data_IF_872350310850
#
_entry.id   IF_872350310850
#
_cell.length_a   1.000
_cell.length_b   1.000
_cell.length_c   1.000
_cell.angle_alpha   90.00
_cell.angle_beta   90.00
_cell.angle_gamma   90.00
#
_symmetry.space_group_name_H-M   'P 1'
#
loop_
_entity.id
_entity.type
_entity.pdbx_description
1 polymer ?
#
# COMPACT_ATOMS: atom_id res chain seq x y z
N UNK A 1 11.76 -28.35 -19.63
CA UNK A 1 10.60 -27.68 -18.95
C UNK A 1 11.04 -26.23 -17.87
N UNK A 2 10.49 -25.16 -18.87
CA UNK A 2 10.80 -23.77 -17.24
C UNK A 2 9.52 -23.81 -16.63
N UNK A 3 9.78 -23.98 -15.19
CA UNK A 3 9.00 -23.79 -14.36
C UNK A 3 8.79 -22.30 -14.17
N UNK A 4 7.55 -22.25 -14.51
CA UNK A 4 7.42 -19.92 -14.58
C UNK A 4 7.05 -19.99 -13.03
N UNK A 5 7.71 -19.74 -12.05
CA UNK A 5 7.29 -19.20 -10.54
C UNK A 5 7.40 -17.75 -10.99
N UNK A 6 5.54 -17.48 -11.26
CA UNK A 6 5.08 -16.44 -11.25
C UNK A 6 5.15 -16.08 -9.55
N UNK A 7 6.33 -15.52 -8.94
CA UNK A 7 6.40 -15.44 -7.70
C UNK A 7 5.92 -13.99 -7.43
N UNK A 8 4.29 -14.27 -7.03
CA UNK A 8 3.96 -12.66 -6.81
C UNK A 8 4.69 -12.23 -5.43
N UNK A 9 5.30 -11.37 -5.46
CA UNK A 9 6.38 -10.66 -4.43
C UNK A 9 5.02 -10.32 -3.25
N UNK A 10 6.07 -10.88 -2.10
CA UNK A 10 5.47 -10.98 -1.03
C UNK A 10 5.54 -9.45 -0.81
N UNK A 11 4.18 -9.14 -0.54
CA UNK A 11 3.66 -7.78 0.37
C UNK A 11 3.04 -7.54 0.90
N UNK A 12 3.73 -7.34 2.29
CA UNK A 12 2.78 -7.41 4.08
C UNK A 12 2.51 -5.20 3.76
N UNK A 13 1.85 -4.83 4.45
CA UNK A 13 1.39 -3.55 5.65
C UNK A 13 2.72 -4.05 6.45
N UNK A 14 3.19 -3.10 7.09
CA UNK A 14 3.88 -2.79 7.96
C UNK A 14 3.81 -2.12 9.62
N UNK A 15 3.00 -0.69 8.95
CA UNK A 15 2.68 0.41 9.52
C UNK A 15 2.13 1.68 8.94
N UNK A 16 0.97 2.14 9.96
CA UNK A 16 0.81 3.55 9.15
C UNK A 16 1.39 4.81 9.97
N UNK A 17 1.96 5.69 9.31
CA UNK A 17 3.04 6.36 9.89
C UNK A 17 2.40 8.01 9.75
N UNK A 18 2.12 8.54 11.14
CA UNK A 18 1.87 10.09 10.47
C UNK A 18 3.33 11.09 10.52
N UNK A 19 3.56 11.72 8.99
CA UNK A 19 4.41 12.29 8.50
C UNK A 19 4.07 13.80 8.91
N UNK A 20 4.74 14.60 9.49
CA UNK A 20 4.43 16.36 9.45
C UNK A 20 4.40 16.79 8.19
N UNK A 21 3.13 17.44 7.88
CA UNK A 21 3.85 17.76 6.43
C UNK A 21 2.79 17.20 5.30
N UNK A 22 2.90 15.79 5.22
CA UNK A 22 3.02 15.03 4.34
C UNK A 22 1.72 14.18 4.95
N UNK A 23 1.12 14.08 5.99
CA UNK A 23 -0.10 13.35 6.81
C UNK A 23 0.26 11.65 6.59
N UNK A 24 -0.51 11.11 6.83
CA UNK A 24 -0.50 9.48 7.15
C UNK A 24 0.06 8.79 5.72
N UNK A 25 0.66 8.00 6.15
CA UNK A 25 1.51 6.99 5.04
C UNK A 25 1.68 5.92 5.62
N UNK A 26 1.64 4.70 4.37
CA UNK A 26 1.43 3.25 4.79
C UNK A 26 2.88 2.67 4.23
N UNK A 27 3.66 2.36 5.40
CA UNK A 27 4.92 1.46 5.04
C UNK A 27 4.68 -0.15 4.79
N UNK A 28 4.67 -0.32 3.55
CA UNK A 28 4.84 -1.67 2.60
C UNK A 28 5.80 -2.64 2.68
N UNK A 29 6.04 -3.87 3.33
CA UNK A 29 7.68 -4.38 2.52
C UNK A 29 6.86 -5.11 1.22
N UNK A 30 8.19 -4.81 0.56
CA UNK A 30 7.91 -5.65 -0.70
C UNK A 30 9.21 -6.50 -1.28
N UNK A 31 8.83 -7.46 -0.93
CA UNK A 31 10.29 -8.99 -0.92
C UNK A 31 10.83 -8.37 0.35
N UNK A 32 12.16 -8.34 0.15
CA UNK A 32 13.15 -7.35 1.23
C UNK A 32 12.83 -5.96 1.67
N UNK A 33 12.42 -5.15 0.80
CA UNK A 33 12.63 -4.02 1.21
C UNK A 33 11.22 -3.43 1.18
N UNK A 34 11.76 -2.40 2.47
CA UNK A 34 10.38 -1.37 2.57
C UNK A 34 9.83 0.15 1.70
N UNK A 35 8.47 0.04 1.46
CA UNK A 35 8.23 1.44 0.40
C UNK A 35 7.36 2.01 1.75
N UNK A 36 7.47 3.12 1.15
CA UNK A 36 6.26 4.08 1.70
C UNK A 36 5.75 4.71 0.52
N UNK A 37 4.21 4.96 1.05
CA UNK A 37 2.93 5.12 -0.01
C UNK A 37 2.26 6.15 0.82
N UNK A 38 2.19 7.30 0.82
CA UNK A 38 0.52 8.18 0.73
C UNK A 38 -0.07 7.72 -0.10
N UNK A 39 -1.81 8.37 0.42
CA UNK A 39 -3.06 8.29 0.01
C UNK A 39 -3.21 7.93 -1.39
N UNK A 40 -2.40 8.69 -2.31
CA UNK A 40 -2.88 9.35 -3.65
C UNK A 40 -1.76 7.90 -4.21
N UNK A 41 -0.42 7.90 -4.02
CA UNK A 41 0.43 6.08 -4.54
C UNK A 41 0.19 4.82 -3.84
N UNK A 42 -0.56 4.98 -2.96
CA UNK A 42 -1.88 3.62 -2.66
C UNK A 42 -2.59 3.23 -4.20
N UNK A 43 -3.12 4.80 -3.96
CA UNK A 43 -4.46 4.96 -5.01
C UNK A 43 -3.62 4.76 -6.31
N UNK A 44 -2.96 5.03 -6.67
CA UNK A 44 -2.05 4.57 -8.56
C UNK A 44 -1.77 3.48 -8.69
N UNK A 45 -1.24 2.52 -7.37
CA UNK A 45 -0.51 1.40 -7.36
C UNK A 45 -1.57 0.19 -7.74
N UNK A 46 -2.53 0.49 -6.64
CA UNK A 46 -3.66 -0.23 -7.23
C UNK A 46 -4.77 -0.39 -8.15
N UNK A 47 -4.84 0.33 -8.93
CA UNK A 47 -5.26 0.84 -10.38
C UNK A 47 -4.28 -0.10 -10.66
N UNK A 48 -2.72 0.14 -10.69
CA UNK A 48 -1.69 -0.49 -11.76
C UNK A 48 -1.80 -1.83 -11.76
N UNK A 49 -1.68 -2.71 -10.52
CA UNK A 49 -1.73 -3.69 -10.28
C UNK A 49 -2.97 -4.32 -10.55
N UNK A 50 -4.14 -3.56 -10.67
CA UNK A 50 -5.57 -4.22 -11.15
C UNK A 50 -5.59 -4.35 -12.94
N UNK A 51 -5.08 -3.20 -13.21
CA UNK A 51 -4.79 -3.49 -14.43
C UNK A 51 -3.72 -4.74 -15.21
N UNK A 52 -2.70 -4.85 -14.31
CA UNK A 52 -1.95 -6.31 -14.71
C UNK A 52 -2.40 -7.74 -14.22
N UNK A 53 -3.38 -7.43 -13.67
CA UNK A 53 -4.64 -8.64 -13.47
C UNK A 53 -3.25 -9.00 -11.77
N UNK A 54 -2.90 -8.19 -11.02
CA UNK A 54 -1.83 -8.83 -9.93
C UNK A 54 -2.90 -8.16 -8.28
N UNK A 55 -2.80 -8.82 -7.72
CA UNK A 55 -3.66 -9.14 -6.57
C UNK A 55 -2.97 -7.54 -5.58
N UNK A 56 -4.08 -6.93 -5.14
CA UNK A 56 -3.91 -5.65 -4.82
C UNK A 56 -4.39 -5.18 -3.30
N UNK A 57 -4.56 -6.40 -3.01
CA UNK A 57 -5.24 -6.70 -1.72
C UNK A 57 -4.84 -5.76 -0.32
N UNK A 58 -3.34 -5.78 -0.30
CA UNK A 58 -2.60 -4.83 0.93
C UNK A 58 -2.76 -3.95 0.32
N UNK A 59 -2.44 -3.42 -0.40
CA UNK A 59 -2.51 -1.79 -0.92
C UNK A 59 -4.24 -1.14 -0.65
N UNK A 60 -4.85 -1.82 -0.78
CA UNK A 60 -6.21 -1.55 -0.60
C UNK A 60 -6.43 -1.77 0.97
N UNK A 61 -6.21 -2.57 1.88
CA UNK A 61 -5.79 -2.34 3.37
C UNK A 61 -5.35 -1.43 4.15
N UNK A 62 -4.22 -1.25 3.43
CA UNK A 62 -3.12 0.10 3.38
C UNK A 62 -4.13 1.16 3.34
N UNK A 63 -4.23 1.58 2.01
CA UNK A 63 -5.43 2.56 1.69
C UNK A 63 -6.76 2.82 3.13
N UNK A 64 -7.61 1.83 3.02
CA UNK A 64 -8.74 1.69 3.90
C UNK A 64 -8.29 2.28 5.26
N UNK A 65 -6.91 1.79 6.06
CA UNK A 65 -6.37 2.01 7.22
C UNK A 65 -6.47 3.64 7.26
N UNK A 66 -5.22 4.37 6.25
CA UNK A 66 -4.97 5.80 5.97
C UNK A 66 -6.50 6.97 5.88
N UNK A 67 -7.19 6.08 5.29
CA UNK A 67 -8.80 6.51 5.07
C UNK A 67 -9.32 6.63 6.84
N UNK A 68 -9.65 5.89 7.41
CA UNK A 68 -9.70 5.19 8.36
C UNK A 68 -8.82 6.88 9.32
N UNK A 69 -7.55 6.36 9.98
CA UNK A 69 -6.82 7.70 10.25
C UNK A 69 -6.99 8.99 10.22
N UNK A 70 -7.54 9.35 8.84
CA UNK A 70 -7.36 10.58 8.41
C UNK A 70 -9.14 10.97 8.49
N UNK A 71 -9.73 10.29 8.76
CA UNK A 71 -11.51 10.28 9.25
C UNK A 71 -11.31 10.90 10.93
N UNK A 72 -10.55 9.70 11.89
CA UNK A 72 -10.57 9.95 13.09
C UNK A 72 -9.75 10.91 13.70
N UNK A 73 -8.46 11.73 12.76
CA UNK A 73 -7.61 12.74 13.12
C UNK A 73 -7.83 13.90 12.53
N UNK A 74 -8.56 13.82 11.02
CA UNK A 74 -9.46 15.04 10.47
C UNK A 74 -9.99 15.66 10.97
N UNK A 75 -9.50 17.02 11.50
CA UNK A 75 -10.79 18.45 12.16
C UNK A 75 -11.73 17.94 11.97
N UNK A 76 -13.16 17.85 12.77
CA UNK A 76 -14.03 18.86 12.63
C UNK A 76 -14.13 20.44 12.63
#
# INVERSE_FOLDING_TARGET
MPTDYNIEKEVALIEIINLPGEGFVAELRIDSASYMFDRQGLQHLIVEKRKNGLNASVEENALARINSFSSAFGER
#
